data_IF_579099822500
#
_entry.id   IF_579099822500
#
_cell.length_a   1.000
_cell.length_b   1.000
_cell.length_c   1.000
_cell.angle_alpha   90.00
_cell.angle_beta   90.00
_cell.angle_gamma   90.00
#
_symmetry.space_group_name_H-M   'P 1'
#
loop_
_entity.id
_entity.type
_entity.pdbx_description
1 polymer ?
#
# COMPACT_ATOMS: atom_id res chain seq x y z
N UNK A 1 -5.28 -8.68 -11.53
CA UNK A 1 -5.42 -7.76 -10.19
C UNK A 1 -7.04 -8.31 -9.69
N UNK A 2 -7.00 -8.52 -8.52
CA UNK A 2 -7.92 -9.06 -7.69
C UNK A 2 -8.74 -8.07 -6.57
N UNK A 3 -9.60 -8.11 -6.36
CA UNK A 3 -10.46 -7.31 -5.12
C UNK A 3 -11.06 -8.75 -4.35
N UNK A 4 -11.15 -8.18 -3.03
CA UNK A 4 -11.01 -8.97 -1.70
C UNK A 4 -11.75 -8.40 -1.28
N UNK A 5 -12.98 -8.98 -0.46
CA UNK A 5 -13.95 -8.50 0.33
C UNK A 5 -13.60 -9.09 1.96
N UNK A 6 -13.77 -8.65 3.09
CA UNK A 6 -13.51 -8.85 4.34
C UNK A 6 -14.67 -8.92 5.02
N UNK A 7 -15.45 -9.59 5.93
CA UNK A 7 -16.44 -9.25 6.58
C UNK A 7 -16.65 -9.77 8.02
N UNK A 8 -17.08 -9.26 8.60
CA UNK A 8 -17.61 -9.31 10.26
C UNK A 8 -18.95 -8.83 10.47
N UNK A 9 -19.64 -9.32 11.79
CA UNK A 9 -20.66 -8.58 11.82
C UNK A 9 -20.84 -7.41 12.53
N UNK A 10 -19.79 -6.66 12.57
CA UNK A 10 -19.97 -4.78 12.66
C UNK A 10 -19.05 -4.18 11.29
N UNK A 11 -18.22 -4.75 10.42
CA UNK A 11 -17.08 -4.49 9.60
C UNK A 11 -17.33 -5.13 8.45
N UNK A 12 -17.56 -4.76 7.25
CA UNK A 12 -17.07 -5.08 5.76
C UNK A 12 -15.84 -3.89 4.87
N UNK A 13 -15.10 -5.04 4.94
CA UNK A 13 -13.49 -4.07 4.18
C UNK A 13 -13.34 -4.78 2.89
N UNK A 14 -13.61 -3.89 1.72
CA UNK A 14 -13.24 -3.63 0.18
C UNK A 14 -11.44 -3.63 0.16
N UNK A 15 -10.43 -4.49 -0.71
CA UNK A 15 -9.35 -4.50 -0.89
C UNK A 15 -8.92 -4.96 -1.98
N UNK A 16 -8.11 -4.23 -3.08
CA UNK A 16 -7.81 -4.64 -4.28
C UNK A 16 -6.25 -5.28 -4.09
N UNK A 17 -5.85 -5.64 -5.06
CA UNK A 17 -4.18 -6.20 -5.18
C UNK A 17 -3.02 -5.06 -5.90
N UNK A 18 -4.00 -4.31 -6.25
CA UNK A 18 -3.19 -3.30 -6.93
C UNK A 18 -3.26 -2.47 -5.78
N UNK A 19 -1.42 -2.12 -5.65
CA UNK A 19 -1.47 -0.94 -4.46
C UNK A 19 -1.88 -1.38 -3.22
N UNK A 20 -2.03 -2.16 -3.14
CA UNK A 20 -2.40 -2.72 -1.42
C UNK A 20 -3.68 -2.25 -1.23
N UNK A 21 -5.01 -1.74 -1.95
CA UNK A 21 -5.79 -0.13 -1.98
C UNK A 21 -7.00 -0.88 -1.04
N UNK A 22 -7.40 -0.44 -0.01
CA UNK A 22 -8.83 -0.19 0.29
C UNK A 22 -9.49 0.41 0.12
N UNK A 23 -10.31 0.17 -0.82
CA UNK A 23 -11.69 0.86 -1.61
C UNK A 23 -12.78 0.90 -0.81
N UNK A 24 -13.22 0.24 0.21
CA UNK A 24 -14.54 0.43 1.09
C UNK A 24 -14.45 0.61 2.30
N UNK A 25 -14.42 0.70 3.28
CA UNK A 25 -14.84 0.43 4.86
C UNK A 25 -16.30 0.51 5.19
N UNK A 26 -17.31 -0.45 5.31
CA UNK A 26 -18.62 -0.19 6.15
C UNK A 26 -18.44 -0.46 7.53
N UNK A 27 -18.67 0.73 8.23
CA UNK A 27 -19.01 0.87 9.38
C UNK A 27 -20.76 1.01 9.77
N UNK A 28 -20.79 0.26 10.36
CA UNK A 28 -22.62 0.51 11.40
C UNK A 28 -22.45 1.80 12.52
N UNK A 29 -23.17 2.22 12.22
CA UNK A 29 -23.46 3.07 13.19
C UNK A 29 -24.10 3.41 14.58
N UNK A 30 -24.53 4.28 15.36
CA UNK A 30 -25.80 3.99 16.64
C UNK A 30 -26.59 3.37 16.19
N UNK A 31 -27.02 3.30 14.95
CA UNK A 31 -28.40 2.94 14.59
C UNK A 31 -28.64 1.56 13.80
N UNK A 32 -27.16 0.81 13.59
CA UNK A 32 -26.74 -0.34 12.87
C UNK A 32 -27.30 0.33 11.84
N UNK A 33 -26.97 0.98 10.93
CA UNK A 33 -27.18 1.37 9.98
C UNK A 33 -25.37 1.67 8.86
N UNK A 34 -25.15 0.63 8.12
CA UNK A 34 -23.95 0.95 7.41
C UNK A 34 -23.72 1.48 6.89
N UNK A 35 -22.20 2.29 6.84
CA UNK A 35 -22.25 3.39 5.21
C UNK A 35 -20.30 3.26 5.41
N UNK A 36 -20.08 3.59 4.08
CA UNK A 36 -18.39 3.74 3.63
C UNK A 36 -18.58 4.79 4.04
N UNK A 37 -16.82 4.76 5.19
CA UNK A 37 -16.02 5.81 5.54
C UNK A 37 -15.24 6.11 5.38
N UNK A 38 -14.74 5.75 4.45
CA UNK A 38 -13.37 5.63 3.34
C UNK A 38 -13.37 6.67 2.14
N UNK A 39 -12.60 7.62 1.63
CA UNK A 39 -12.62 7.85 0.24
C UNK A 39 -12.04 7.16 -0.54
N UNK A 40 -12.89 7.34 -1.37
CA UNK A 40 -11.98 6.09 -2.44
C UNK A 40 -12.96 6.36 -4.11
N UNK A 41 -12.85 5.32 -5.04
CA UNK A 41 -13.59 5.38 -6.65
C UNK A 41 -14.63 4.16 -6.72
N UNK A 42 -15.54 4.17 -6.87
CA UNK A 42 -16.11 2.91 -6.95
C UNK A 42 -15.93 2.02 -8.30
N UNK A 43 -15.11 2.50 -9.62
CA UNK A 43 -14.93 2.11 -10.34
C UNK A 43 -13.10 2.33 -10.15
N UNK A 44 -12.73 1.17 -11.00
CA UNK A 44 -11.05 0.82 -10.96
C UNK A 44 -10.31 1.77 -11.80
N UNK A 45 -11.08 1.99 -13.01
CA UNK A 45 -10.51 3.37 -13.57
C UNK A 45 -10.14 4.62 -13.11
N UNK A 46 -10.77 4.76 -12.20
CA UNK A 46 -10.86 6.18 -11.05
C UNK A 46 -9.68 5.33 -9.91
N UNK A 47 -9.34 4.57 -9.95
CA UNK A 47 -8.21 4.20 -9.11
C UNK A 47 -6.76 4.22 -9.67
N UNK A 48 -7.30 3.47 -11.28
CA UNK A 48 -5.56 3.97 -11.72
C UNK A 48 -5.27 5.26 -12.13
N UNK A 49 -6.37 6.16 -12.22
CA UNK A 49 -5.78 7.21 -12.84
C UNK A 49 -5.07 7.43 -11.01
N UNK A 50 -4.34 9.34 -11.59
CA UNK A 50 -3.48 9.77 -10.88
C UNK A 50 -4.56 10.58 -9.59
N UNK A 51 -4.42 9.50 -8.83
CA UNK A 51 -5.03 9.98 -7.23
C UNK A 51 -4.18 10.09 -5.87
N UNK A 52 -4.68 10.53 -5.09
CA UNK A 52 -3.64 11.34 -4.02
C UNK A 52 -3.20 9.93 -2.86
N UNK A 53 -3.18 8.82 -2.68
CA UNK A 53 -2.97 7.97 -2.99
C UNK A 53 -4.24 7.20 -1.55
N UNK A 54 -4.98 7.65 -1.91
CA UNK A 54 -6.43 6.75 -1.09
C UNK A 54 -6.26 5.24 -1.06
N UNK A 55 -6.41 5.15 0.01
CA UNK A 55 -6.64 3.99 0.50
C UNK A 55 -5.27 3.06 0.27
N UNK A 56 -4.24 3.22 -0.34
CA UNK A 56 -3.25 2.47 -0.86
C UNK A 56 -1.60 2.73 0.20
N UNK A 57 -1.17 1.34 0.22
CA UNK A 57 0.24 0.95 0.69
C UNK A 57 1.05 1.92 0.54
N UNK A 58 1.56 3.12 0.99
CA UNK A 58 2.69 3.70 1.15
C UNK A 58 3.90 3.72 1.22
N UNK A 59 5.35 3.64 0.78
CA UNK A 59 6.58 2.81 0.90
C UNK A 59 7.55 3.05 -0.21
N UNK A 60 8.86 2.85 -0.04
CA UNK A 60 9.16 2.06 1.39
C UNK A 60 9.20 2.84 2.26
N UNK A 61 9.15 4.56 2.08
CA UNK A 61 9.65 5.71 3.35
C UNK A 61 8.39 6.25 3.00
N UNK A 62 6.92 6.49 4.11
CA UNK A 62 6.21 7.50 3.95
C UNK A 62 6.50 8.83 3.90
N UNK A 63 5.61 9.78 3.01
CA UNK A 63 5.70 11.25 3.53
C UNK A 63 7.53 11.57 2.99
N UNK A 64 8.21 12.83 3.48
CA UNK A 64 9.49 13.25 2.69
C UNK A 64 10.94 12.52 3.31
N UNK A 65 12.14 12.29 2.28
CA UNK A 65 13.09 12.55 2.79
C UNK A 65 13.67 13.66 2.66
N UNK A 66 14.53 14.59 3.20
CA UNK A 66 14.59 16.11 3.09
C UNK A 66 15.76 16.25 1.99
N UNK A 67 15.75 16.85 0.83
CA UNK A 67 16.87 16.65 -0.21
C UNK A 67 17.15 15.51 -0.61
N UNK A 68 16.14 14.16 -0.68
CA UNK A 68 16.44 13.21 -0.90
C UNK A 68 17.72 12.07 -0.45
N UNK A 69 17.82 12.71 0.42
CA UNK A 69 19.36 11.93 1.38
C UNK A 69 19.29 11.84 2.83
N UNK A 70 19.94 10.65 2.73
CA UNK A 70 19.64 10.29 4.58
C UNK A 70 21.32 9.38 4.81
N UNK A 71 21.65 9.12 6.08
CA UNK A 71 22.31 8.24 6.40
C UNK A 71 21.95 6.96 7.26
N UNK A 72 22.70 5.80 6.60
CA UNK A 72 22.56 4.69 7.43
C UNK A 72 23.67 3.83 7.72
N UNK A 73 24.03 3.37 9.10
CA UNK A 73 25.13 2.70 9.27
C UNK A 73 26.89 3.72 8.82
N UNK A 74 26.33 4.98 8.68
CA UNK A 74 27.36 5.74 8.37
C UNK A 74 27.72 5.83 7.09
N UNK A 75 26.77 5.55 6.00
CA UNK A 75 26.76 5.75 4.62
C UNK A 75 25.92 6.86 4.17
N UNK A 76 26.13 7.94 3.49
CA UNK A 76 25.50 8.32 2.93
C UNK A 76 24.24 7.57 1.78
N UNK A 77 23.12 8.08 1.92
CA UNK A 77 22.24 7.21 0.78
C UNK A 77 21.32 8.35 0.52
N UNK A 78 21.20 8.51 -1.08
CA UNK A 78 20.40 9.19 -1.82
C UNK A 78 19.12 8.68 -3.11
N UNK A 79 18.39 9.23 -2.60
CA UNK A 79 16.87 8.73 -3.01
C UNK A 79 16.81 9.81 -4.27
N UNK A 80 15.87 9.67 -5.39
CA UNK A 80 15.02 10.27 -6.23
C UNK A 80 14.59 11.62 -5.72
N UNK A 81 15.18 12.56 -5.76
CA UNK A 81 14.10 13.85 -5.85
C UNK A 81 13.12 13.98 -6.54
N UNK A 82 11.75 13.73 -6.64
CA UNK A 82 10.65 13.98 -7.40
C UNK A 82 9.67 15.56 -7.33
N UNK A 83 9.70 16.15 -6.31
CA UNK A 83 9.98 17.01 -5.63
C UNK A 83 11.20 17.95 -5.20
N UNK A 84 10.78 19.16 -4.15
CA UNK A 84 12.25 19.78 -2.89
C UNK A 84 12.48 18.98 -2.65
N UNK A 85 11.76 17.30 -2.52
CA UNK A 85 12.09 16.29 -1.12
C UNK A 85 12.03 15.20 -2.14
N UNK A 86 12.11 13.83 -1.69
CA UNK A 86 11.99 12.35 -2.15
C UNK A 86 10.79 11.90 -0.85
N UNK A 87 9.49 12.47 -1.62
CA UNK A 87 8.37 12.12 -0.93
C UNK A 87 7.72 10.72 -1.15
N UNK A 88 6.98 9.82 -0.68
CA UNK A 88 6.01 8.32 -0.47
C UNK A 88 6.94 7.42 -1.02
N UNK A 89 8.31 7.36 -1.16
CA UNK A 89 9.04 5.91 -1.62
C UNK A 89 9.87 6.38 -2.78
N UNK A 90 9.72 8.05 -3.72
CA UNK A 90 10.69 8.09 -4.72
C UNK A 90 9.83 7.79 -6.01
N UNK A 91 10.65 7.55 -7.25
CA UNK A 91 10.21 7.02 -8.36
C UNK A 91 9.05 5.63 -8.57
N UNK A 92 9.75 4.20 -7.69
CA UNK A 92 9.35 3.18 -7.15
C UNK A 92 8.92 2.91 -6.10
N UNK A 93 7.21 3.53 -6.13
CA UNK A 93 6.15 3.48 -4.95
C UNK A 93 5.32 2.09 -4.87
N UNK A 94 5.23 2.11 -3.48
CA UNK A 94 4.43 1.10 -3.23
C UNK A 94 2.74 1.05 -3.93
N UNK A 95 2.45 2.40 -3.39
CA UNK A 95 1.30 2.43 -4.42
C UNK A 95 1.37 2.51 -6.36
N UNK A 96 2.32 1.72 -7.13
CA UNK A 96 2.28 1.39 -7.78
C UNK A 96 2.71 -0.21 -8.31
N UNK A 97 2.57 -0.94 -7.49
CA UNK A 97 3.49 -2.49 -7.70
C UNK A 97 1.73 -3.10 -7.61
N UNK A 98 2.38 -4.29 -8.07
CA UNK A 98 0.98 -5.51 -8.24
C UNK A 98 1.64 -6.26 -6.91
N UNK A 99 0.70 -6.35 -5.73
CA UNK A 99 1.12 -7.24 -4.58
C UNK A 99 0.29 -8.69 -4.86
N UNK A 100 1.38 -9.44 -4.40
CA UNK A 100 1.20 -10.89 -4.09
C UNK A 100 -0.38 -11.49 -3.17
N UNK A 101 -1.36 -11.53 -3.34
CA UNK A 101 -2.58 -12.05 -2.02
C UNK A 101 -2.47 -13.50 -1.57
N UNK A 102 -2.29 -13.54 -0.35
CA UNK A 102 -2.64 -14.85 0.11
C UNK A 102 -3.70 -14.81 1.29
N UNK A 103 -4.65 -15.57 1.01
CA UNK A 103 -6.03 -15.85 1.82
C UNK A 103 -5.89 -16.41 2.77
N UNK A 104 -6.15 -15.88 4.16
CA UNK A 104 -5.89 -16.41 5.17
C UNK A 104 -7.52 -16.75 5.90
N UNK A 105 -7.83 -17.47 6.90
CA UNK A 105 -8.82 -18.52 7.45
C UNK A 105 -9.59 -16.68 8.11
N UNK A 106 -8.93 -15.97 8.05
CA UNK A 106 -9.84 -14.51 8.91
C UNK A 106 -8.93 -13.07 8.31
N UNK A 107 -8.45 -13.46 6.99
CA UNK A 107 -7.89 -11.79 6.53
C UNK A 107 -7.27 -12.24 5.26
N UNK A 108 -6.20 -11.23 4.60
CA UNK A 108 -5.45 -11.55 3.44
C UNK A 108 -4.20 -11.04 3.82
N UNK A 109 -3.27 -11.85 3.49
CA UNK A 109 -1.67 -11.64 3.42
C UNK A 109 -1.33 -11.20 2.10
N UNK A 110 -0.70 -9.72 2.21
CA UNK A 110 -0.37 -9.05 0.80
C UNK A 110 1.41 -9.52 0.48
N UNK A 111 1.99 -9.88 0.26
CA UNK A 111 3.52 -9.53 0.32
C UNK A 111 4.02 -8.92 -1.06
N UNK A 112 4.93 -8.27 -1.19
CA UNK A 112 5.54 -7.58 -2.06
C UNK A 112 7.14 -8.29 -2.06
N UNK A 113 8.09 -8.55 -3.13
CA UNK A 113 9.67 -8.56 -3.16
C UNK A 113 9.94 -7.34 -3.94
N UNK A 114 10.98 -6.72 -2.99
CA UNK A 114 11.31 -5.17 -3.32
C UNK A 114 12.66 -5.53 -3.78
N UNK A 115 12.95 -5.82 -5.34
CA UNK A 115 14.26 -5.66 -5.71
C UNK A 115 14.86 -4.45 -6.27
N UNK A 116 15.12 -3.68 -5.04
CA UNK A 116 16.66 -2.78 -5.59
C UNK A 116 17.30 -3.18 -6.15
N UNK A 117 17.51 -3.20 -7.31
CA UNK A 117 18.66 -3.21 -8.01
C UNK A 117 19.44 -1.44 -7.66
N UNK A 118 20.25 -1.25 -7.54
CA UNK A 118 21.18 -0.29 -7.54
C UNK A 118 20.78 0.80 -8.58
N UNK A 119 19.38 1.02 -9.11
CA UNK A 119 19.49 2.00 -10.38
C UNK A 119 18.59 3.01 -8.86
N UNK A 120 19.44 3.83 -8.59
CA UNK A 120 19.21 5.07 -8.19
C UNK A 120 20.71 5.63 -7.49
N UNK A 121 21.87 4.78 -7.82
CA UNK A 121 23.11 5.68 -7.45
C UNK A 121 24.00 5.43 -6.09
N UNK A 122 23.16 3.89 -5.48
CA UNK A 122 23.58 3.60 -4.71
C UNK A 122 24.06 2.11 -4.85
N UNK A 123 25.56 1.86 -4.69
CA UNK A 123 26.26 0.82 -5.21
C UNK A 123 25.84 -0.55 -4.42
N UNK A 124 25.02 -0.74 -3.37
CA UNK A 124 24.60 -1.98 -2.83
C UNK A 124 23.11 -2.58 -3.39
N UNK A 125 23.16 -3.95 -3.76
CA UNK A 125 22.09 -4.53 -3.65
C UNK A 125 21.54 -4.50 -2.32
N UNK A 126 20.67 -4.21 -2.01
CA UNK A 126 19.68 -4.12 -0.78
C UNK A 126 18.82 -5.58 -1.16
N UNK A 127 19.18 -6.21 -0.31
CA UNK A 127 18.67 -7.87 -0.36
C UNK A 127 17.18 -7.33 -0.71
N UNK A 128 16.59 -8.30 -1.29
CA UNK A 128 14.83 -8.51 -1.50
C UNK A 128 14.49 -8.59 -0.55
N UNK A 129 13.26 -7.31 -0.33
CA UNK A 129 12.93 -7.21 0.81
C UNK A 129 11.70 -7.34 0.86
N UNK A 130 10.98 -8.68 1.72
CA UNK A 130 9.53 -9.10 1.34
C UNK A 130 9.31 -7.94 2.40
N UNK A 131 8.08 -7.37 1.90
CA UNK A 131 6.98 -6.39 2.95
C UNK A 131 6.11 -7.10 3.29
N UNK A 132 5.52 -7.07 4.16
CA UNK A 132 4.23 -7.98 4.73
C UNK A 132 3.78 -6.85 4.70
N UNK A 133 2.00 -6.76 4.32
CA UNK A 133 0.87 -6.24 4.70
C UNK A 133 -0.14 -6.89 4.90
N UNK A 134 -1.26 -6.84 6.18
CA UNK A 134 -2.12 -7.52 6.65
C UNK A 134 -3.29 -7.30 7.18
N UNK A 135 -4.28 -7.34 6.80
CA UNK A 135 -5.00 -7.24 7.38
C UNK A 135 -6.24 -8.06 7.77
N UNK A 136 -6.74 -8.58 9.21
CA UNK A 136 -6.59 -9.48 9.85
C UNK A 136 -8.70 -8.93 10.28
N UNK A 137 -9.41 -9.59 9.77
CA UNK A 137 -11.11 -9.27 9.96
C UNK A 137 -11.32 -10.37 9.38
N UNK A 138 -12.54 -11.25 10.10
CA UNK A 138 -13.55 -12.66 9.27
C UNK A 138 -13.39 -12.81 8.16
N UNK A 139 -12.51 -13.19 7.65
CA UNK A 139 -12.87 -13.77 6.17
C UNK A 139 -13.68 -14.77 5.64
N UNK A 140 -14.47 -14.45 4.63
CA UNK A 140 -15.25 -15.16 3.85
C UNK A 140 -14.87 -15.09 2.02
N UNK A 141 -14.26 -15.93 1.39
CA UNK A 141 -14.02 -16.20 0.11
C UNK A 141 -14.80 -16.20 -0.94
N UNK A 142 -14.93 -15.35 -1.91
CA UNK A 142 -15.90 -15.85 -3.33
C UNK A 142 -15.03 -15.68 -4.51
#
# INVERSE_FOLDING_TARGET
>A
MERFWLQSDLLRVDIISSDYTITALEVKDRQSRASDVVLGFAKLDGILQKQPYFGAVVGKVANRIAKGTFTLDGKECKLAINRPNSPHGGIRRFDKVLWTPQVLSNGIHFSQVSVTKGDQGSSRHLHPLLVPALIALGCQRV
#
